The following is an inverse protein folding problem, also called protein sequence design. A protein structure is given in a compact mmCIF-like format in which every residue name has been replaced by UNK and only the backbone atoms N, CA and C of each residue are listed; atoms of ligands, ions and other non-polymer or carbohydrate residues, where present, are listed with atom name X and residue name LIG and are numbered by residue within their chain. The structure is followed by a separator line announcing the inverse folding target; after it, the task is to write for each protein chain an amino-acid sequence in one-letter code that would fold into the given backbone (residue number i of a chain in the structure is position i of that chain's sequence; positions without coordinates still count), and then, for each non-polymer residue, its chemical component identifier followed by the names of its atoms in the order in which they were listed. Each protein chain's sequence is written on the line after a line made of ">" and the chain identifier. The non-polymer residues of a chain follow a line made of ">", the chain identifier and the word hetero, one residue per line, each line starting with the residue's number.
data_IF_372252684185
#
_entry.id   IF_372252684185
#
_cell.length_a   1.000
_cell.length_b   1.000
_cell.length_c   1.000
_cell.angle_alpha   90.00
_cell.angle_beta   90.00
_cell.angle_gamma   90.00
#
_symmetry.space_group_name_H-M   'P 1'
#
loop_
_entity.id
_entity.type
_entity.pdbx_description
1 polymer ?
#
# COMPACT_ATOMS: atom_id res chain seq x y z
N UNK A 1 -28.07 -6.82 -23.02
CA UNK A 1 -26.69 -6.85 -23.44
C UNK A 1 -25.54 -6.67 -22.47
N UNK A 2 -25.10 -7.41 -22.32
CA UNK A 2 -24.13 -7.41 -20.92
C UNK A 2 -22.97 -6.19 -21.39
N UNK A 3 -22.91 -5.30 -20.14
CA UNK A 3 -22.16 -4.14 -20.06
C UNK A 3 -20.82 -4.81 -19.32
N UNK A 4 -19.61 -5.08 -19.97
CA UNK A 4 -18.36 -5.55 -19.68
C UNK A 4 -17.35 -4.46 -19.74
N UNK A 5 -16.23 -4.64 -18.93
CA UNK A 5 -14.71 -3.81 -19.00
C UNK A 5 -13.90 -4.85 -19.05
N UNK A 6 -12.94 -4.93 -20.09
CA UNK A 6 -11.89 -6.08 -19.66
C UNK A 6 -10.50 -5.00 -18.76
N UNK A 7 -9.98 -5.58 -17.99
CA UNK A 7 -8.61 -4.73 -17.64
C UNK A 7 -7.40 -5.73 -17.74
N UNK A 8 -5.90 -5.29 -17.72
CA UNK A 8 -5.24 -5.90 -17.31
C UNK A 8 -4.71 -5.25 -16.25
N UNK A 9 -4.09 -6.19 -15.23
CA UNK A 9 -3.25 -6.41 -14.23
C UNK A 9 -2.59 -7.31 -13.99
N UNK A 10 -1.70 -6.88 -12.90
CA UNK A 10 -0.67 -8.08 -11.99
C UNK A 10 -1.85 -8.52 -10.89
N UNK A 11 -1.50 -10.08 -11.39
CA UNK A 11 -2.26 -10.45 -10.72
C UNK A 11 -1.53 -11.74 -9.49
N UNK A 12 -0.24 -11.73 -10.06
CA UNK A 12 0.71 -12.64 -9.07
C UNK A 12 2.08 -11.51 -8.92
N UNK A 13 2.51 -11.34 -7.64
CA UNK A 13 3.46 -10.55 -7.29
C UNK A 13 4.73 -11.06 -6.55
N UNK A 14 5.50 -11.63 -7.68
CA UNK A 14 6.69 -12.61 -7.10
C UNK A 14 8.15 -12.23 -7.59
N UNK A 15 8.86 -11.90 -7.03
CA UNK A 15 9.95 -10.95 -7.27
C UNK A 15 10.07 -9.57 -8.12
N UNK A 16 9.50 -9.10 -7.40
CA UNK A 16 8.94 -7.51 -8.29
C UNK A 16 10.04 -6.65 -7.63
N UNK A 17 10.86 -6.14 -8.85
CA UNK A 17 11.97 -5.00 -8.35
C UNK A 17 11.45 -3.22 -8.55
N UNK A 18 11.37 -3.07 -8.26
CA UNK A 18 10.92 -1.38 -8.88
C UNK A 18 12.02 -0.62 -9.21
N UNK A 19 11.74 -0.26 -10.42
CA UNK A 19 12.84 0.08 -11.21
C UNK A 19 13.37 -0.41 -12.14
N UNK A 20 13.25 -1.97 -12.32
CA UNK A 20 13.89 -2.66 -13.70
C UNK A 20 13.29 -2.52 -14.48
N UNK A 21 11.35 -2.81 -14.58
CA UNK A 21 10.80 -2.51 -15.80
C UNK A 21 9.86 -1.33 -15.34
N UNK A 22 10.59 -0.25 -16.20
CA UNK A 22 10.05 1.10 -15.37
C UNK A 22 8.32 1.56 -16.05
N UNK A 23 8.34 0.53 -17.49
CA UNK A 23 6.88 0.89 -18.27
C UNK A 23 5.74 -0.50 -17.32
N UNK A 24 5.95 -1.65 -16.95
CA UNK A 24 5.30 -2.11 -15.41
C UNK A 24 4.41 -1.24 -14.67
N UNK A 25 5.86 -0.48 -14.21
CA UNK A 25 6.26 0.41 -12.97
C UNK A 25 4.92 1.74 -13.15
N UNK A 26 5.07 2.38 -14.14
CA UNK A 26 4.78 3.33 -14.36
C UNK A 26 2.45 3.19 -14.75
N UNK A 27 2.64 1.84 -15.77
CA UNK A 27 1.37 1.41 -16.21
C UNK A 27 0.74 0.62 -15.13
N UNK A 28 0.91 -0.35 -14.29
CA UNK A 28 0.22 -1.51 -13.64
C UNK A 28 0.48 -1.28 -11.92
N UNK A 29 2.74 -1.42 -11.65
CA UNK A 29 2.24 -1.40 -10.37
C UNK A 29 2.32 -0.42 -9.42
N UNK A 30 2.31 1.09 -10.10
CA UNK A 30 2.12 2.14 -9.25
C UNK A 30 0.58 2.37 -8.70
N UNK A 31 -0.13 1.90 -9.53
CA UNK A 31 -2.06 2.03 -9.71
C UNK A 31 -1.72 1.17 -8.69
N UNK A 32 -1.96 0.02 -9.01
CA UNK A 32 -2.42 -1.00 -7.60
C UNK A 32 -1.41 -0.79 -6.59
N UNK A 33 -0.35 -0.36 -6.50
CA UNK A 33 0.11 -0.49 -5.04
C UNK A 33 -0.35 0.99 -4.18
N UNK A 34 -0.73 1.52 -5.37
CA UNK A 34 -1.34 3.03 -4.76
C UNK A 34 -2.68 2.82 -3.79
N UNK A 35 -3.40 2.16 -4.58
CA UNK A 35 -4.45 1.61 -3.85
C UNK A 35 -5.04 0.80 -3.02
N UNK A 36 -3.55 -0.26 -2.84
CA UNK A 36 -3.63 -1.14 -1.88
C UNK A 36 -2.72 -0.39 -1.09
N UNK A 37 -2.20 0.36 -0.61
CA UNK A 37 -1.83 2.01 0.18
C UNK A 37 -2.67 2.79 1.00
N UNK A 38 -3.81 3.28 -0.13
CA UNK A 38 -4.85 3.80 0.23
C UNK A 38 -5.94 2.87 1.65
N UNK A 39 -5.90 1.37 0.76
CA UNK A 39 -6.45 0.53 1.93
C UNK A 39 -6.30 1.06 3.55
N UNK A 40 -4.83 1.17 3.67
CA UNK A 40 -4.34 1.32 5.04
C UNK A 40 -3.80 0.13 5.86
N UNK A 41 -3.02 -0.78 5.01
CA UNK A 41 -2.87 -2.18 5.43
C UNK A 41 -1.77 -2.32 6.14
N UNK A 42 -0.73 -0.89 6.60
CA UNK A 42 0.14 -0.77 6.99
C UNK A 42 -0.06 0.24 7.82
N UNK A 43 0.22 0.15 9.10
CA UNK A 43 1.03 1.43 10.34
C UNK A 43 2.09 2.28 9.61
N UNK A 44 1.76 3.41 9.83
CA UNK A 44 2.47 4.81 9.30
C UNK A 44 2.83 5.77 10.23
N UNK A 45 3.80 6.38 10.29
CA UNK A 45 4.08 7.30 10.82
C UNK A 45 3.75 8.88 9.61
N UNK A 46 3.11 9.98 10.69
CA UNK A 46 2.90 10.93 10.13
C UNK A 46 3.67 11.22 9.05
N UNK A 47 5.06 11.50 9.14
CA UNK A 47 6.37 11.69 8.53
C UNK A 47 6.24 11.36 7.16
N UNK A 48 6.07 9.70 7.32
CA UNK A 48 6.27 9.08 6.39
C UNK A 48 5.01 8.90 5.35
N UNK A 49 3.69 9.24 5.89
CA UNK A 49 2.87 9.10 5.36
C UNK A 49 2.76 10.39 4.39
N UNK A 50 3.56 11.99 5.31
CA UNK A 50 3.60 13.36 3.94
C UNK A 50 4.85 12.81 2.78
N UNK A 51 5.55 12.63 3.48
CA UNK A 51 6.61 11.96 2.31
C UNK A 51 6.10 11.20 0.61
N UNK A 52 5.49 9.85 1.44
CA UNK A 52 4.48 9.24 0.61
C UNK A 52 3.51 10.22 -0.58
N UNK A 53 2.80 11.17 0.43
CA UNK A 53 1.98 11.99 0.11
C UNK A 53 2.23 12.61 -1.03
N UNK A 54 3.79 13.34 -0.97
CA UNK A 54 4.73 14.04 -1.97
C UNK A 54 4.66 13.43 -3.27
N UNK A 55 4.72 12.56 -3.14
CA UNK A 55 5.57 11.33 -4.28
C UNK A 55 4.25 11.08 -5.15
N UNK A 56 3.02 10.69 -4.10
CA UNK A 56 1.96 10.16 -4.63
C UNK A 56 1.57 11.94 -5.96
N UNK A 57 1.96 13.27 -5.59
CA UNK A 57 1.09 14.44 -5.91
C UNK A 57 1.94 14.54 -6.93
N UNK A 58 3.18 14.09 -7.18
CA UNK A 58 4.04 14.23 -8.31
C UNK A 58 3.68 13.02 -9.44
N UNK A 59 3.41 11.72 -8.99
CA UNK A 59 3.13 11.05 -9.77
C UNK A 59 1.90 11.08 -10.39
N UNK A 60 1.09 11.77 -9.89
CA UNK A 60 -0.93 11.73 -10.21
C UNK A 60 -1.32 12.96 -10.46
N UNK A 61 -0.69 14.34 -10.95
CA UNK A 61 -1.55 15.67 -10.98
C UNK A 61 -2.83 15.66 -11.12
N UNK A 62 -3.39 14.22 -11.39
CA UNK A 62 -5.00 14.49 -11.84
C UNK A 62 -5.35 13.83 -10.56
N UNK A 63 -5.14 13.98 -9.35
CA UNK A 63 -5.30 13.87 -7.97
C UNK A 63 -5.79 15.09 -7.25
N UNK A 64 -5.18 16.06 -7.72
CA UNK A 64 -5.27 17.53 -7.38
C UNK A 64 -4.05 17.62 -6.52
N UNK A 65 -3.16 18.72 -5.56
CA UNK A 65 -2.34 18.85 -5.13
C UNK A 65 -2.40 17.85 -3.49
N UNK A 66 -1.73 17.53 -3.02
CA UNK A 66 -2.23 16.38 -1.50
C UNK A 66 -2.37 17.29 -0.28
N UNK A 67 -1.59 18.74 -0.30
CA UNK A 67 -1.97 19.51 0.73
C UNK A 67 -3.44 19.65 0.87
N UNK A 68 -3.91 19.83 -0.34
CA UNK A 68 -5.71 20.26 -0.23
C UNK A 68 -6.48 19.01 -0.12
N UNK A 69 -6.29 18.01 -0.29
CA UNK A 69 -6.72 16.62 -1.00
C UNK A 69 -6.58 15.52 -0.49
N UNK A 70 -6.13 15.54 1.01
CA UNK A 70 -5.34 14.53 1.86
C UNK A 70 -5.98 12.82 1.62
N UNK A 71 -7.51 13.07 1.47
CA UNK A 71 -8.12 11.59 1.17
C UNK A 71 -7.80 10.94 -0.21
N UNK A 72 -7.09 11.78 -1.06
CA UNK A 72 -6.25 10.85 -2.21
C UNK A 72 -4.81 10.74 -1.75
N UNK A 73 -4.14 10.80 -1.13
CA UNK A 73 -2.68 10.62 -0.64
C UNK A 73 -2.46 10.14 0.95
N UNK A 74 -3.58 10.05 1.35
CA UNK A 74 -3.23 9.39 2.77
C UNK A 74 -4.52 8.57 3.29
N UNK A 75 -3.64 7.36 3.79
CA UNK A 75 -5.03 6.66 4.41
C UNK A 75 -5.65 7.24 5.24
N UNK A 76 -6.77 6.71 5.47
CA UNK A 76 -8.23 7.08 6.04
C UNK A 76 -8.03 7.45 7.07
N UNK A 77 -7.49 5.94 8.02
CA UNK A 77 -7.04 6.24 9.36
C UNK A 77 -6.27 6.76 10.05
N UNK A 78 -5.13 7.43 9.18
CA UNK A 78 -4.37 8.29 9.92
C UNK A 78 -4.67 10.18 9.18
N UNK A 79 -5.29 10.32 8.70
CA UNK A 79 -5.36 11.76 8.45
C UNK A 79 -6.31 12.52 9.80
N UNK A 80 -6.55 11.39 10.39
CA UNK A 80 -7.05 12.79 12.16
C UNK A 80 -5.66 12.55 13.25
N UNK A 81 -4.64 12.05 12.99
CA UNK A 81 -3.78 11.57 13.58
C UNK A 81 -3.07 13.31 13.38
N UNK A 82 -3.27 14.60 12.52
CA UNK A 82 -2.74 15.65 12.36
C UNK A 82 -3.96 16.10 12.34
N UNK A 83 -2.97 17.69 12.44
CA UNK A 83 -4.48 18.80 11.80
C UNK A 83 -3.71 19.46 10.88
N UNK A 84 -4.71 19.79 9.53
CA UNK A 84 -4.91 19.91 8.74
C UNK A 84 -3.52 20.85 8.17
N UNK A 85 -3.03 21.91 9.39
CA UNK A 85 -2.05 22.73 9.22
C UNK A 85 -0.78 21.98 9.19
N UNK A 86 -0.64 21.08 9.81
CA UNK A 86 0.59 20.15 10.45
C UNK A 86 0.98 19.63 9.41
N UNK A 87 -0.54 18.82 8.58
CA UNK A 87 -0.16 17.99 7.39
C UNK A 87 0.49 18.63 6.10
N UNK A 88 -0.59 19.67 5.85
CA UNK A 88 -0.01 20.81 4.63
C UNK A 88 1.52 21.33 4.75
N UNK A 89 2.06 21.60 6.05
CA UNK A 89 3.40 21.92 6.62
C UNK A 89 4.52 20.86 6.20
N UNK A 90 4.09 19.60 6.64
CA UNK A 90 4.98 18.42 6.59
C UNK A 90 4.70 18.03 5.00
N UNK A 91 3.88 17.83 4.29
CA UNK A 91 3.88 17.31 2.65
C UNK A 91 4.40 18.73 1.68
N UNK A 92 4.63 19.94 2.05
CA UNK A 92 4.67 21.19 1.50
C UNK A 92 6.81 21.28 1.75
N UNK A 93 6.89 20.18 3.09
CA UNK A 93 8.17 19.96 3.56
C UNK A 93 8.67 19.04 1.88
N UNK A 94 7.93 18.12 2.26
CA UNK A 94 8.38 16.57 1.73
C UNK A 94 8.69 17.27 0.20
N UNK A 95 7.39 17.79 -0.76
CA UNK A 95 7.23 18.25 -2.12
C UNK A 95 8.60 18.99 -2.08
N UNK A 96 9.32 19.96 -1.42
CA UNK A 96 10.46 20.53 -1.71
C UNK A 96 11.34 19.81 -1.62
N UNK A 97 11.57 18.78 -0.45
CA UNK A 97 12.73 17.78 -0.93
C UNK A 97 12.56 16.99 -2.58
N UNK A 98 11.79 16.63 -3.19
CA UNK A 98 11.50 15.77 -4.45
C UNK A 98 11.08 17.36 -5.17
N UNK A 99 11.85 18.79 -5.38
CA UNK A 99 11.33 18.87 -6.47
C UNK A 99 12.08 18.66 -7.82
N UNK A 100 12.99 18.37 -7.81
CA UNK A 100 13.61 17.71 -9.19
C UNK A 100 13.31 16.31 -9.88
N UNK A 101 12.30 15.47 -8.87
CA UNK A 101 11.99 14.04 -8.85
C UNK A 101 10.87 14.35 -10.25
N UNK A 102 10.67 13.53 -11.57
CA UNK A 102 9.47 13.58 -12.81
C UNK A 102 8.43 12.66 -12.14
N UNK A 103 7.73 12.57 -12.58
CA UNK A 103 6.46 11.73 -12.01
C UNK A 103 7.05 10.29 -12.92
N UNK A 104 7.54 9.59 -13.64
CA UNK A 104 8.15 8.39 -13.23
C UNK A 104 9.37 8.18 -12.25
N UNK A 105 9.93 9.04 -11.62
CA UNK A 105 10.45 8.75 -10.74
C UNK A 105 9.98 8.92 -9.53
N UNK A 106 9.07 9.45 -9.33
CA UNK A 106 8.51 9.52 -8.00
C UNK A 106 7.36 8.90 -8.21
N UNK A 107 6.81 7.83 -8.75
CA UNK A 107 6.14 6.45 -9.09
C UNK A 107 7.25 5.24 -8.82
N UNK A 108 8.56 5.25 -9.18
CA UNK A 108 9.25 4.18 -9.20
C UNK A 108 10.26 4.33 -7.57
N UNK A 109 10.08 5.56 -6.99
CA UNK A 109 10.28 5.86 -5.54
C UNK A 109 9.22 5.62 -4.57
N UNK A 110 7.90 6.30 -5.04
CA UNK A 110 7.13 5.50 -3.93
C UNK A 110 7.11 3.79 -4.19
N UNK A 111 7.18 3.23 -5.33
CA UNK A 111 6.91 1.81 -5.30
C UNK A 111 8.09 0.87 -4.45
N UNK A 112 9.92 1.59 -4.37
CA UNK A 112 10.62 1.39 -3.49
C UNK A 112 10.08 1.43 -2.57
N UNK A 113 9.82 2.03 -1.82
CA UNK A 113 9.64 2.71 -0.38
C UNK A 113 8.38 1.21 0.06
N UNK A 114 7.11 1.26 -1.04
CA UNK A 114 6.27 0.37 -0.09
C UNK A 114 6.63 -1.05 -0.80
N UNK A 115 7.87 -1.14 -1.65
CA UNK A 115 8.05 -2.77 -1.60
C UNK A 115 8.93 -3.44 -0.31
N UNK A 116 9.34 -2.25 0.37
CA UNK A 116 10.11 -3.01 1.76
C UNK A 116 9.44 -3.34 2.51
N UNK A 117 7.80 -3.21 2.42
CA UNK A 117 6.99 -3.64 3.46
C UNK A 117 6.25 -4.98 3.16
N UNK A 118 6.42 -6.06 4.11
CA UNK A 118 5.73 -7.31 4.01
C UNK A 118 4.25 -7.28 3.51
N UNK A 119 3.56 -6.61 2.99
CA UNK A 119 2.28 -6.93 2.66
C UNK A 119 2.38 -6.23 1.21
N UNK A 120 3.64 -5.89 0.65
CA UNK A 120 3.50 -5.23 -1.00
C UNK A 120 3.25 -6.27 -1.79
N UNK A 121 2.36 -5.88 -3.14
CA UNK A 121 2.05 -6.73 -4.27
C UNK A 121 0.81 -7.67 -2.91
N UNK A 122 -0.25 -7.44 -2.24
CA UNK A 122 -1.09 -7.90 -1.69
C UNK A 122 -2.26 -8.03 -2.02
N UNK A 123 -2.99 -8.64 -2.50
CA UNK A 123 -4.56 -9.22 -2.68
C UNK A 123 -5.17 -9.44 -1.19
N UNK A 124 -5.97 -8.31 -0.60
CA UNK A 124 -6.50 -8.47 0.28
C UNK A 124 -8.30 -8.31 0.60
N UNK A 125 -8.59 -9.33 1.34
CA UNK A 125 -9.90 -9.75 1.24
C UNK A 125 -10.53 -9.58 2.73
N UNK A 126 -11.50 -8.31 3.04
CA UNK A 126 -12.03 -8.53 4.23
C UNK A 126 -13.06 -9.25 4.83
N UNK A 127 -12.66 -9.81 5.68
CA UNK A 127 -13.55 -11.14 6.70
C UNK A 127 -14.56 -10.85 7.41
N UNK A 128 -15.52 -11.12 7.73
CA UNK A 128 -15.96 -10.90 9.30
C UNK A 128 -16.03 -12.48 9.69
N UNK A 129 -15.21 -12.83 10.72
CA UNK A 129 -14.77 -13.83 11.71
C UNK A 129 -16.20 -14.18 12.58
N UNK A 130 -17.07 -15.45 12.24
CA UNK A 130 -18.09 -15.58 13.26
C UNK A 130 -17.48 -17.05 14.10
N UNK A 131 -16.17 -17.07 14.37
CA UNK A 131 -15.27 -18.06 15.01
C UNK A 131 -14.98 -17.46 16.18
N UNK A 132 -15.45 -17.60 17.71
CA UNK A 132 -15.51 -17.65 19.32
C UNK A 132 -13.94 -17.68 19.66
N UNK A 133 -13.11 -17.05 19.68
CA UNK A 133 -12.07 -17.09 20.40
C UNK A 133 -10.76 -17.13 19.98
N UNK A 134 -10.87 -17.25 18.43
CA UNK A 134 -9.78 -16.96 17.34
C UNK A 134 -9.23 -16.39 16.99
N UNK A 135 -10.08 -15.46 16.21
CA UNK A 135 -9.51 -13.96 16.23
C UNK A 135 -10.45 -12.88 16.11
N UNK A 136 -10.40 -11.26 16.13
CA UNK A 136 -10.91 -10.39 16.16
C UNK A 136 -12.85 -10.70 15.09
N UNK A 137 -13.70 -9.96 14.89
CA UNK A 137 -14.94 -9.94 13.95
C UNK A 137 -14.11 -9.61 12.84
N UNK A 138 -13.64 -8.26 12.53
CA UNK A 138 -13.54 -7.88 11.93
C UNK A 138 -11.89 -7.97 11.46
N UNK A 139 -11.57 -9.32 10.24
CA UNK A 139 -9.83 -9.15 9.41
C UNK A 139 -9.50 -9.02 8.14
N UNK A 140 -8.36 -9.00 7.99
CA UNK A 140 -8.11 -8.75 6.68
C UNK A 140 -7.13 -10.17 6.38
N UNK A 141 -7.92 -10.86 5.27
CA UNK A 141 -7.01 -11.88 5.20
C UNK A 141 -6.13 -11.77 3.31
N UNK A 142 -4.64 -11.62 3.49
CA UNK A 142 -3.51 -10.80 2.36
C UNK A 142 -3.23 -11.83 2.12
N UNK A 143 -3.23 -11.93 0.61
CA UNK A 143 -2.49 -13.26 -0.04
C UNK A 143 -1.13 -12.45 -1.05
N UNK A 144 0.51 -12.67 -0.93
CA UNK A 144 1.30 -12.29 -1.98
C UNK A 144 2.32 -13.64 -1.94
N UNK A 145 3.58 -13.05 -2.20
CA UNK A 145 4.70 -13.77 -2.31
C UNK A 145 5.22 -14.76 -1.16
N UNK A 146 4.45 -13.74 0.20
CA UNK A 146 5.58 -14.40 1.73
C UNK A 146 4.47 -15.02 1.94
N UNK A 147 3.08 -15.78 1.26
CA UNK A 147 1.98 -16.41 1.71
C UNK A 147 0.79 -15.59 1.65
N UNK A 148 0.16 -16.46 2.91
CA UNK A 148 -1.20 -16.32 3.80
C UNK A 148 -0.87 -15.55 5.12
N UNK A 149 -1.34 -14.00 4.98
CA UNK A 149 -1.22 -13.85 6.37
C UNK A 149 -3.14 -13.31 7.13
N UNK A 150 -2.76 -13.00 7.95
CA UNK A 150 -4.01 -12.60 8.88
C UNK A 150 -3.74 -11.40 9.71
N UNK A 151 -4.25 -9.93 9.57
CA UNK A 151 -4.47 -8.54 10.02
C UNK A 151 -5.91 -8.43 10.66
N UNK A 152 -5.69 -7.59 11.83
CA UNK A 152 -6.55 -7.15 12.41
C UNK A 152 -7.00 -6.35 11.57
N UNK A 153 -8.38 -6.35 11.22
CA UNK A 153 -8.84 -4.55 10.30
C UNK A 153 -8.87 -3.84 11.01
N UNK A 154 -8.93 -3.25 12.68
CA UNK A 154 -8.67 -2.41 13.12
C UNK A 154 -7.18 -1.54 13.20
N UNK A 155 -6.16 -2.71 13.98
CA UNK A 155 -5.26 -2.43 14.73
C UNK A 155 -4.44 -2.39 13.65
N UNK A 156 -4.71 -3.34 12.36
CA UNK A 156 -3.73 -3.46 11.21
C UNK A 156 -2.29 -4.79 11.83
N UNK A 157 -2.37 -4.65 12.80
CA UNK A 157 -1.33 -5.91 13.78
C UNK A 157 -1.68 -7.40 12.72
N UNK A 158 -0.57 -7.58 12.68
CA UNK A 158 -0.85 -9.01 11.85
C UNK A 158 -1.02 -10.25 13.13
N UNK A 159 -1.44 -11.08 13.15
CA UNK A 159 -2.26 -11.94 14.24
C UNK A 159 -1.58 -13.30 13.93
N UNK A 160 -1.41 -13.46 12.34
CA UNK A 160 -1.13 -15.21 12.28
C UNK A 160 0.37 -15.33 11.48
N UNK A 161 1.33 -16.07 11.94
CA UNK A 161 2.07 -16.01 10.94
C UNK A 161 1.74 -17.12 9.85
N UNK A 162 3.37 -16.46 8.88
CA UNK A 162 2.40 -16.98 7.33
C UNK A 162 1.81 -18.22 7.40
N UNK A 163 1.05 -18.55 7.06
CA UNK A 163 0.33 -20.19 6.76
C UNK A 163 1.23 -20.51 4.89
N UNK A 164 2.25 -21.33 5.16
CA UNK A 164 2.95 -20.98 3.91
C UNK A 164 2.24 -22.82 3.34
N UNK A 165 1.82 -22.88 2.08
CA UNK A 165 0.83 -24.05 2.12
C UNK A 165 1.65 -25.14 1.34
N UNK A 166 3.09 -24.80 1.17
CA UNK A 166 4.19 -26.03 0.97
C UNK A 166 5.80 -25.14 1.05
N UNK A 167 5.76 -25.05 2.51
CA UNK A 167 7.38 -25.04 2.99
C UNK A 167 7.33 -26.56 3.79
N UNK A 168 8.17 -27.38 3.15
CA UNK A 168 8.41 -28.29 3.81
C UNK A 168 9.79 -27.50 4.99
N UNK A 169 9.63 -27.60 6.18
CA UNK A 169 10.64 -27.14 7.06
C UNK A 169 11.77 -27.93 6.87
N UNK A 170 12.84 -27.59 6.55
CA UNK A 170 14.03 -28.08 6.35
C UNK A 170 14.50 -28.84 7.36
N UNK A 171 14.42 -30.06 7.44
CA UNK A 171 14.20 -30.85 8.70
C UNK A 171 14.86 -30.75 10.20
N UNK A 172 14.39 -30.94 11.24
CA UNK A 172 14.84 -30.76 12.16
C UNK A 172 15.53 -31.80 11.93
N UNK A 173 16.82 -31.36 11.78
CA UNK A 173 18.27 -32.15 12.18
C UNK A 173 19.13 -31.43 13.47
#
# INVERSE_FOLDING_TARGET
>A
KLDYKIHFRRKLWIDIIPGEDKQADSLIHFYQERDNYMLGLHKLEVEEAANLAALLGKADRGKGAPEANLANFVPGYLIKSASTSEWSKKIYTASGNIRDVNDEEAKVRFLKHVAAWPTYGTTMYPIKNETEGEFPEDIYICVNQNGLNILDANTKVRISFPIYPNRILPDAV
#
